data_IF_285847445457
#
_entry.id   IF_285847445457
#
_cell.length_a   1.000
_cell.length_b   1.000
_cell.length_c   1.000
_cell.angle_alpha   90.00
_cell.angle_beta   90.00
_cell.angle_gamma   90.00
#
_symmetry.space_group_name_H-M   'P 1'
#
loop_
_entity.id
_entity.type
_entity.pdbx_description
1 polymer ?
#
# COMPACT_ATOMS: atom_id res chain seq x y z
N UNK A 1 -7.22 -4.37 -34.94
CA UNK A 1 -6.27 -4.83 -34.71
C UNK A 1 -6.91 -4.95 -32.45
N UNK A 2 -7.12 -6.35 -32.30
CA UNK A 2 -7.79 -6.79 -31.37
C UNK A 2 -7.48 -6.56 -29.87
N UNK A 3 -8.12 -5.86 -29.27
CA UNK A 3 -8.10 -5.85 -27.18
C UNK A 3 -6.48 -6.41 -26.78
N UNK A 4 -6.43 -8.35 -27.16
CA UNK A 4 -6.25 -8.97 -26.65
C UNK A 4 -4.12 -8.71 -26.93
N UNK A 5 -3.79 -8.20 -28.16
CA UNK A 5 -2.74 -7.98 -28.34
C UNK A 5 -1.48 -6.69 -27.74
N UNK A 6 -2.77 -5.64 -27.30
CA UNK A 6 -1.83 -4.80 -26.04
C UNK A 6 -1.86 -5.26 -24.50
N UNK A 7 -2.75 -6.13 -24.17
CA UNK A 7 -2.77 -6.74 -22.62
C UNK A 7 -1.41 -7.41 -22.90
N UNK A 8 -1.41 -8.69 -24.27
CA UNK A 8 0.16 -9.58 -23.97
C UNK A 8 1.31 -8.35 -24.31
N UNK A 9 1.47 -7.66 -25.08
CA UNK A 9 2.58 -6.62 -25.03
C UNK A 9 2.92 -5.64 -23.56
N UNK A 10 1.85 -4.94 -22.58
CA UNK A 10 2.23 -4.57 -21.83
C UNK A 10 2.64 -5.38 -20.78
N UNK A 11 2.07 -6.99 -20.39
CA UNK A 11 2.04 -7.67 -19.55
C UNK A 11 3.71 -8.04 -19.97
N UNK A 12 4.00 -8.10 -21.30
CA UNK A 12 5.59 -8.53 -21.56
C UNK A 12 6.42 -7.76 -21.33
N UNK A 13 6.00 -6.09 -21.63
CA UNK A 13 6.89 -5.00 -20.91
C UNK A 13 7.16 -5.15 -19.46
N UNK A 14 6.08 -5.09 -18.68
CA UNK A 14 5.95 -5.05 -17.04
C UNK A 14 7.44 -6.19 -16.37
N UNK A 15 6.80 -7.67 -16.59
CA UNK A 15 7.30 -8.42 -16.41
C UNK A 15 8.52 -8.33 -16.73
N UNK A 16 8.99 -7.97 -18.15
CA UNK A 16 10.62 -8.04 -18.41
C UNK A 16 11.50 -6.74 -17.42
N UNK A 17 10.47 -5.75 -17.64
CA UNK A 17 11.11 -4.31 -16.57
C UNK A 17 11.29 -4.47 -15.18
N UNK A 18 10.85 -5.19 -14.72
CA UNK A 18 10.93 -5.98 -13.06
C UNK A 18 12.03 -7.01 -12.92
N UNK A 19 11.76 -7.85 -14.05
CA UNK A 19 13.03 -9.33 -13.63
C UNK A 19 13.98 -8.37 -14.33
N UNK A 20 14.88 -7.40 -15.23
CA UNK A 20 15.66 -6.61 -15.14
C UNK A 20 16.25 -5.60 -14.28
N UNK A 21 15.21 -5.38 -13.50
CA UNK A 21 15.66 -4.60 -12.09
C UNK A 21 16.02 -5.33 -11.08
N UNK A 22 15.11 -6.13 -10.48
CA UNK A 22 15.01 -7.15 -9.39
C UNK A 22 16.37 -8.32 -9.59
N UNK A 23 16.31 -8.60 -10.59
CA UNK A 23 17.29 -10.81 -11.03
C UNK A 23 16.54 -11.07 -10.28
N UNK A 24 17.41 -12.00 -9.74
CA UNK A 24 17.22 -13.08 -8.83
C UNK A 24 17.02 -12.74 -7.42
N UNK A 25 16.43 -11.49 -7.10
CA UNK A 25 16.43 -11.06 -6.00
C UNK A 25 15.42 -11.64 -4.81
N UNK A 26 15.41 -12.52 -3.96
CA UNK A 26 14.49 -12.51 -2.85
C UNK A 26 14.10 -11.87 -1.83
N UNK A 27 12.52 -12.37 -1.41
CA UNK A 27 12.37 -11.49 -0.53
C UNK A 27 12.90 -11.42 0.93
N UNK A 28 13.67 -12.75 0.95
CA UNK A 28 14.54 -13.10 2.65
C UNK A 28 15.78 -11.55 2.87
N UNK A 29 16.33 -11.66 0.96
CA UNK A 29 17.40 -10.35 0.33
C UNK A 29 17.21 -9.21 0.62
N UNK A 30 16.08 -8.60 0.85
CA UNK A 30 15.29 -7.28 1.26
C UNK A 30 16.52 -6.67 2.61
N UNK A 31 16.77 -5.15 2.24
CA UNK A 31 17.88 -4.75 2.88
C UNK A 31 17.26 -4.20 4.44
N UNK A 32 15.36 -3.77 3.88
CA UNK A 32 14.43 -3.91 4.96
C UNK A 32 13.52 -4.72 5.02
N UNK A 33 12.81 -4.97 6.66
CA UNK A 33 11.67 -5.30 6.55
C UNK A 33 10.08 -5.16 5.59
N UNK A 34 10.47 -5.53 4.62
CA UNK A 34 8.84 -5.50 3.43
C UNK A 34 7.73 -6.39 3.88
N UNK A 35 6.75 -5.86 3.58
CA UNK A 35 5.36 -6.06 3.49
C UNK A 35 4.16 -6.00 2.66
N UNK A 36 4.47 -6.95 1.77
CA UNK A 36 3.70 -6.66 0.25
C UNK A 36 2.43 -7.83 -0.06
N UNK A 37 1.22 -7.35 0.07
CA UNK A 37 -0.20 -7.33 0.33
C UNK A 37 -0.27 -8.48 -1.69
N UNK A 38 -0.64 -9.34 -1.53
CA UNK A 38 -0.95 -9.95 -2.89
C UNK A 38 -2.41 -10.82 -2.75
N UNK A 39 -3.53 -11.40 -3.50
CA UNK A 39 -4.56 -11.96 -3.10
C UNK A 39 -4.66 -13.09 -3.82
N UNK A 40 -4.67 -14.60 -3.65
CA UNK A 40 -4.55 -15.79 -4.01
C UNK A 40 -5.87 -16.46 -4.77
N UNK A 41 -6.61 -16.37 -5.60
CA UNK A 41 -7.38 -16.77 -6.33
C UNK A 41 -7.78 -18.36 -6.35
N UNK A 42 -7.01 -19.01 -6.01
CA UNK A 42 -7.21 -20.37 -5.72
C UNK A 42 -7.78 -20.66 -4.21
N UNK A 43 -7.00 -19.71 -3.42
CA UNK A 43 -7.12 -20.17 -2.04
C UNK A 43 -8.27 -19.06 -1.72
N UNK A 44 -8.59 -18.35 -2.29
CA UNK A 44 -9.51 -16.89 -2.36
C UNK A 44 -9.07 -16.23 -1.15
N UNK A 45 -7.70 -15.79 -0.45
CA UNK A 45 -7.43 -15.44 0.72
C UNK A 45 -6.23 -14.42 -0.12
N UNK A 46 -5.87 -13.36 1.10
CA UNK A 46 -4.55 -12.70 1.00
C UNK A 46 -3.69 -13.43 1.21
N UNK A 47 -2.66 -13.46 0.27
CA UNK A 47 -0.90 -13.84 0.55
C UNK A 47 -0.24 -12.51 0.76
N UNK A 48 0.67 -12.54 1.37
CA UNK A 48 1.67 -11.58 2.34
C UNK A 48 2.58 -11.81 2.24
N UNK A 49 3.74 -11.22 1.33
CA UNK A 49 5.27 -11.32 1.70
C UNK A 49 5.52 -10.66 2.42
N UNK A 50 6.68 -11.23 3.45
CA UNK A 50 7.14 -10.48 4.01
C UNK A 50 8.50 -11.10 4.44
N UNK A 51 9.53 -10.26 4.78
CA UNK A 51 11.19 -10.69 5.40
C UNK A 51 11.36 -11.60 6.71
N UNK A 52 10.56 -10.87 7.32
CA UNK A 52 10.07 -11.99 8.55
C UNK A 52 9.85 -13.18 8.00
N UNK A 53 8.58 -13.75 7.30
CA UNK A 53 8.04 -14.85 6.88
C UNK A 53 8.76 -15.39 6.02
N UNK A 54 9.08 -15.09 5.45
CA UNK A 54 10.49 -15.35 3.93
C UNK A 54 11.76 -16.10 5.23
N UNK A 55 12.26 -15.61 5.78
CA UNK A 55 13.32 -16.29 7.20
C UNK A 55 12.44 -16.96 7.36
N UNK A 56 11.50 -17.48 8.14
CA UNK A 56 11.14 -18.41 8.79
C UNK A 56 10.39 -20.08 8.04
N UNK A 57 9.57 -19.35 6.47
CA UNK A 57 8.83 -20.29 5.83
C UNK A 57 9.84 -20.26 4.47
N UNK A 58 10.65 -20.79 4.08
CA UNK A 58 11.05 -21.00 2.76
C UNK A 58 10.13 -20.96 1.53
N UNK A 59 9.10 -21.36 1.98
CA UNK A 59 8.08 -21.70 0.55
C UNK A 59 7.30 -19.67 0.60
N UNK A 60 7.58 -19.34 1.35
CA UNK A 60 7.68 -17.32 1.07
C UNK A 60 8.35 -16.76 0.52
N UNK A 61 9.68 -17.36 0.63
CA UNK A 61 11.33 -16.81 -0.23
C UNK A 61 10.92 -16.79 -1.49
N UNK A 62 9.83 -16.23 -2.06
CA UNK A 62 9.61 -15.67 -3.44
C UNK A 62 10.83 -14.99 -4.33
N UNK A 63 10.93 -14.85 -5.44
CA UNK A 63 11.17 -14.07 -6.36
C UNK A 63 10.83 -12.79 -6.10
N UNK A 64 11.59 -11.87 -5.81
CA UNK A 64 10.92 -10.24 -5.53
C UNK A 64 10.28 -9.46 -6.52
N UNK A 65 10.77 -9.99 -8.02
CA UNK A 65 10.20 -9.77 -9.49
C UNK A 65 8.79 -10.59 -8.99
N UNK A 66 8.57 -11.56 -8.98
CA UNK A 66 7.13 -12.49 -8.80
C UNK A 66 6.48 -12.07 -8.35
N UNK A 67 6.51 -11.13 -6.76
CA UNK A 67 5.72 -10.97 -5.50
C UNK A 67 5.48 -9.08 -6.30
N UNK A 68 6.37 -8.20 -6.94
CA UNK A 68 5.94 -7.06 -7.34
C UNK A 68 4.76 -7.45 -8.59
N UNK A 69 5.07 -8.39 -9.78
CA UNK A 69 4.36 -8.82 -10.65
C UNK A 69 2.91 -8.85 -9.84
N UNK A 70 2.97 -9.86 -9.25
CA UNK A 70 1.33 -10.06 -8.56
C UNK A 70 0.94 -9.22 -8.05
N UNK A 71 1.52 -8.26 -7.08
CA UNK A 71 0.92 -7.20 -5.89
C UNK A 71 0.14 -6.23 -7.45
N UNK A 72 0.78 -5.93 -8.06
CA UNK A 72 0.63 -4.97 -9.46
C UNK A 72 -0.73 -5.64 -10.13
N UNK A 73 -0.69 -6.27 -10.85
CA UNK A 73 -1.99 -7.55 -11.40
C UNK A 73 -3.43 -7.09 -10.99
N UNK A 74 -3.52 -5.70 -11.09
CA UNK A 74 -5.09 -5.05 -10.98
C UNK A 74 -5.72 -5.84 -12.01
N UNK A 75 -7.26 -7.29 -11.30
CA UNK A 75 -8.16 -6.89 -12.52
C UNK A 75 -8.47 -6.30 -13.26
N UNK A 76 -9.18 -6.57 -14.74
CA UNK A 76 -9.63 -6.01 -16.12
C UNK A 76 -7.93 -4.94 -16.17
N UNK A 77 -7.58 -4.95 -15.78
CA UNK A 77 -6.18 -4.04 -16.35
C UNK A 77 -4.86 -5.30 -16.42
N UNK A 78 -4.49 -6.08 -15.63
CA UNK A 78 -3.59 -7.13 -16.03
C UNK A 78 -3.69 -8.25 -15.67
N UNK A 79 -3.30 -9.13 -16.43
CA UNK A 79 -3.30 -10.85 -15.97
C UNK A 79 -2.75 -11.18 -14.85
N UNK A 80 -3.82 -12.11 -13.38
CA UNK A 80 -2.61 -12.81 -13.01
C UNK A 80 -1.31 -13.44 -13.22
N UNK A 81 -0.67 -13.54 -11.84
CA UNK A 81 0.45 -14.26 -12.03
C UNK A 81 0.61 -15.31 -11.57
N UNK A 82 1.63 -16.75 -12.13
CA UNK A 82 1.58 -17.61 -11.22
C UNK A 82 3.17 -18.23 -11.41
N UNK A 83 3.38 -18.30 -10.14
CA UNK A 83 5.13 -18.96 -9.67
C UNK A 83 5.28 -19.89 -9.00
N UNK A 84 5.88 -20.66 -8.59
CA UNK A 84 6.26 -21.91 -7.82
C UNK A 84 7.46 -21.61 -7.12
N UNK A 85 7.20 -21.93 -5.39
CA UNK A 85 8.02 -21.90 -4.41
C UNK A 85 8.23 -23.63 -4.13
N UNK A 86 9.54 -23.44 -3.12
CA UNK A 86 9.54 -25.03 -2.93
C UNK A 86 9.26 -25.03 -0.98
N UNK A 87 8.14 -25.63 -0.70
CA UNK A 87 8.32 -26.36 1.03
C UNK A 87 10.02 -26.59 1.49
N UNK A 88 9.96 -27.21 2.81
CA UNK A 88 11.25 -27.29 3.56
C UNK A 88 11.16 -28.99 3.12
N UNK A 89 10.36 -29.59 2.85
CA UNK A 89 10.46 -31.12 2.09
C UNK A 89 10.70 -31.08 0.52
N UNK A 90 10.99 -30.34 0.16
CA UNK A 90 11.31 -29.95 -1.46
C UNK A 90 10.21 -30.16 -2.04
N UNK A 91 8.56 -30.02 -1.61
CA UNK A 91 7.52 -30.24 -2.19
C UNK A 91 7.08 -28.69 -2.98
N UNK A 92 6.80 -28.79 -4.26
CA UNK A 92 6.24 -27.56 -4.61
C UNK A 92 4.95 -26.68 -4.20
N UNK A 93 5.43 -25.17 -3.57
CA UNK A 93 4.07 -24.91 -3.60
C UNK A 93 4.05 -23.93 -4.63
N UNK A 94 2.71 -23.46 -4.92
CA UNK A 94 2.47 -22.93 -6.37
C UNK A 94 1.35 -21.58 -5.72
N UNK A 95 1.98 -20.43 -6.14
CA UNK A 95 0.75 -19.25 -6.40
C UNK A 95 0.02 -19.00 -7.46
N UNK A 96 -0.95 -18.51 -6.82
CA UNK A 96 -2.04 -17.54 -8.10
C UNK A 96 -2.38 -16.45 -7.79
N UNK A 97 -1.99 -15.71 -7.67
CA UNK A 97 -1.88 -13.96 -7.67
C UNK A 97 -2.55 -13.35 -8.25
N UNK A 98 -2.97 -12.63 -7.69
CA UNK A 98 -3.75 -11.02 -8.26
C UNK A 98 -3.37 -9.71 -7.07
N UNK A 99 -3.36 -9.25 -7.47
CA UNK A 99 -3.57 -7.58 -6.98
C UNK A 99 -3.54 -7.25 -5.71
N UNK A 100 -2.85 -6.56 -4.67
CA UNK A 100 -2.80 -6.62 -3.48
C UNK A 100 -3.90 -6.02 -2.94
N UNK A 101 -4.27 -4.98 -3.64
CA UNK A 101 -5.32 -3.79 -3.57
C UNK A 101 -6.78 -4.57 -2.85
N UNK A 102 -7.05 -5.77 -3.73
CA UNK A 102 -8.26 -6.47 -3.32
C UNK A 102 -8.36 -6.87 -2.24
N UNK A 103 -7.16 -7.29 -1.38
CA UNK A 103 -7.29 -7.41 0.18
C UNK A 103 -6.74 -6.27 0.91
N UNK A 104 -6.04 -4.98 0.78
CA UNK A 104 -4.99 -4.05 1.20
C UNK A 104 -4.63 -2.81 0.45
N UNK A 105 -5.92 -2.12 -0.13
CA UNK A 105 -5.71 -1.06 -1.39
C UNK A 105 -4.83 0.04 -0.43
N UNK A 106 -5.10 0.32 1.09
CA UNK A 106 -3.72 0.71 1.99
C UNK A 106 -3.83 0.11 2.88
N UNK A 107 -2.26 -0.33 2.58
CA UNK A 107 -1.33 -1.58 3.60
C UNK A 107 -0.84 -0.85 4.94
N UNK A 108 -1.64 0.10 5.38
CA UNK A 108 -0.78 0.90 6.61
C UNK A 108 -0.97 0.08 7.88
N UNK A 109 -2.24 -0.22 7.74
CA UNK A 109 -2.59 -0.83 9.09
C UNK A 109 -2.28 -2.79 8.80
N UNK A 110 -1.87 -3.23 7.59
CA UNK A 110 -1.29 -4.13 7.45
C UNK A 110 0.00 -4.27 7.86
N UNK A 111 0.44 -3.30 7.34
CA UNK A 111 2.30 -3.19 7.65
C UNK A 111 2.39 -3.01 9.62
N UNK A 112 1.40 -2.24 10.20
CA UNK A 112 1.37 -2.04 12.11
C UNK A 112 1.27 -3.37 12.25
N UNK A 113 0.40 -3.79 12.03
CA UNK A 113 -0.35 -5.85 12.37
C UNK A 113 0.45 -6.78 11.71
N UNK A 114 1.81 -6.43 11.14
CA UNK A 114 3.24 -7.28 10.93
C UNK A 114 3.82 -7.11 11.67
N UNK A 115 4.29 -5.74 11.76
CA UNK A 115 5.10 -5.33 13.37
C UNK A 115 4.70 -5.87 14.86
N UNK A 116 3.89 -5.41 15.16
CA UNK A 116 2.58 -6.06 16.27
C UNK A 116 2.84 -7.40 16.06
N UNK A 117 2.81 -8.34 15.06
CA UNK A 117 2.87 -9.81 14.77
C UNK A 117 4.07 -10.26 15.24
N UNK A 118 5.14 -9.54 14.97
CA UNK A 118 6.93 -9.67 15.18
C UNK A 118 7.34 -9.33 16.40
N UNK A 119 6.70 -8.21 17.38
CA UNK A 119 6.64 -7.93 18.66
C UNK A 119 6.34 -8.91 19.18
N UNK A 120 5.23 -9.61 19.20
CA UNK A 120 4.08 -11.04 20.22
C UNK A 120 5.44 -12.42 19.82
N UNK A 121 5.99 -12.68 18.27
CA UNK A 121 6.84 -13.59 18.91
C UNK A 121 8.45 -13.21 19.18
N UNK A 122 8.44 -11.84 19.66
CA UNK A 122 9.71 -11.72 20.31
C UNK A 122 10.53 -11.79 19.79
N UNK A 123 10.63 -11.14 18.39
CA UNK A 123 11.72 -10.68 17.26
C UNK A 123 12.30 -9.45 17.72
N UNK A 124 13.97 -9.50 17.79
CA UNK A 124 14.85 -8.70 19.02
C UNK A 124 15.24 -7.65 17.54
N UNK A 125 14.74 -7.60 16.52
CA UNK A 125 15.16 -6.25 15.67
C UNK A 125 13.65 -5.21 16.46
N UNK A 126 13.01 -5.54 17.15
CA UNK A 126 11.83 -4.53 18.10
C UNK A 126 12.05 -4.46 19.52
N UNK A 127 12.21 -3.31 19.85
CA UNK A 127 12.11 -3.09 21.87
C UNK A 127 11.03 -4.25 21.92
N UNK A 128 11.70 -4.40 23.22
CA UNK A 128 10.45 -5.32 23.93
C UNK A 128 9.41 -3.91 24.83
N UNK A 129 7.89 -3.67 23.61
CA UNK A 129 7.21 -3.21 24.03
C UNK A 129 5.90 -3.62 24.03
N UNK A 130 4.83 -3.74 24.80
CA UNK A 130 3.75 -3.93 24.63
C UNK A 130 3.27 -4.58 23.10
N UNK A 131 2.56 -5.67 22.55
CA UNK A 131 2.40 -6.10 21.09
C UNK A 131 1.18 -4.65 20.72
N UNK A 132 0.93 -4.15 21.55
CA UNK A 132 -0.40 -3.26 21.45
C UNK A 132 -0.34 -1.64 21.50
N UNK A 133 1.15 -1.62 22.11
CA UNK A 133 1.57 -0.24 22.38
C UNK A 133 1.75 0.43 21.06
N UNK A 134 0.85 1.06 20.13
CA UNK A 134 1.00 1.28 18.89
C UNK A 134 1.34 2.83 19.12
N UNK A 135 1.28 3.68 20.67
CA UNK A 135 1.74 4.98 20.83
C UNK A 135 3.03 5.14 20.46
N UNK A 136 3.90 4.03 19.94
CA UNK A 136 5.47 4.19 20.01
C UNK A 136 5.74 3.86 18.19
N UNK A 137 4.47 3.88 17.22
CA UNK A 137 4.57 3.94 16.48
C UNK A 137 4.99 5.13 15.40
N UNK A 138 5.55 5.29 14.78
CA UNK A 138 5.85 6.30 13.48
C UNK A 138 4.86 5.58 12.21
N UNK A 139 3.86 6.42 12.03
CA UNK A 139 3.49 5.94 10.34
C UNK A 139 3.17 6.50 9.54
N UNK A 140 4.46 6.87 8.16
CA UNK A 140 3.82 7.98 7.23
C UNK A 140 3.26 6.65 6.00
N UNK A 141 1.81 7.07 5.76
CA UNK A 141 0.84 6.40 4.75
C UNK A 141 0.83 7.24 3.70
N UNK A 142 1.46 7.34 2.57
CA UNK A 142 0.89 7.95 1.03
C UNK A 142 0.07 7.05 0.33
N UNK A 143 -0.49 8.01 -0.29
CA UNK A 143 -1.49 7.68 -1.40
C UNK A 143 -1.14 8.36 -2.60
N UNK A 144 -1.71 7.36 -3.80
CA UNK A 144 -1.90 7.67 -4.88
C UNK A 144 -2.41 9.13 -5.73
N UNK A 145 -3.74 9.59 -4.33
CA UNK A 145 -4.77 10.25 -4.49
C UNK A 145 -6.15 9.93 -5.13
N UNK A 146 -7.21 10.04 -5.35
CA UNK A 146 -8.43 9.79 -5.61
C UNK A 146 -9.22 10.85 -6.59
N UNK A 147 -10.24 10.18 -7.10
CA UNK A 147 -10.88 11.23 -8.22
C UNK A 147 -11.82 11.99 -7.28
N UNK A 148 -11.83 13.12 -7.77
CA UNK A 148 -12.84 13.98 -6.88
C UNK A 148 -13.96 13.55 -6.86
N UNK A 149 -14.63 13.91 -5.52
CA UNK A 149 -15.94 13.35 -5.62
C UNK A 149 -16.99 14.31 -6.02
N UNK A 150 -17.33 14.06 -7.21
CA UNK A 150 -18.06 14.71 -8.08
C UNK A 150 -19.38 14.15 -8.04
N UNK A 151 -20.09 13.80 -6.76
CA UNK A 151 -21.41 13.11 -6.88
C UNK A 151 -22.32 12.51 -7.77
N UNK A 152 -21.37 11.79 -8.73
CA UNK A 152 -22.01 11.44 -10.23
C UNK A 152 -22.93 10.06 -10.18
N UNK A 153 -22.98 9.47 -8.99
CA UNK A 153 -24.31 8.44 -8.72
C UNK A 153 -25.00 8.72 -7.80
N UNK A 154 -26.34 7.88 -8.10
CA UNK A 154 -27.56 8.07 -7.30
C UNK A 154 -27.70 6.53 -7.09
N UNK A 155 -28.56 6.53 -6.01
CA UNK A 155 -28.72 5.15 -5.54
C UNK A 155 -30.66 4.77 -6.48
N UNK A 156 -31.23 5.71 -7.07
CA UNK A 156 -32.82 5.11 -8.12
C UNK A 156 -31.88 4.94 -9.22
N UNK A 157 -30.46 5.74 -9.74
CA UNK A 157 -30.33 5.15 -11.19
C UNK A 157 -29.34 3.99 -11.03
N UNK A 158 -28.58 3.41 -9.87
CA UNK A 158 -28.15 2.22 -9.40
C UNK A 158 -28.88 1.08 -9.50
N UNK A 159 -30.12 1.18 -9.10
CA UNK A 159 -30.99 -0.28 -8.99
C UNK A 159 -31.59 -0.23 -10.11
N UNK A 160 -31.36 0.59 -11.51
CA UNK A 160 -31.76 -0.31 -12.86
C UNK A 160 -30.48 -0.75 -13.85
N UNK A 161 -29.14 -0.99 -12.52
CA UNK A 161 -27.88 -1.69 -12.95
C UNK A 161 -27.88 -2.95 -13.18
N UNK A 162 -27.74 -3.72 -14.20
CA UNK A 162 -27.60 -5.02 -14.36
C UNK A 162 -25.78 -5.56 -13.77
N UNK A 163 -25.41 -6.68 -14.16
CA UNK A 163 -24.15 -7.16 -13.66
C UNK A 163 -23.28 -6.32 -14.53
N UNK A 164 -23.39 -6.07 -15.67
CA UNK A 164 -22.21 -5.05 -16.60
C UNK A 164 -22.21 -3.85 -15.90
N UNK A 165 -23.41 -3.17 -15.71
CA UNK A 165 -23.77 -1.59 -15.18
C UNK A 165 -22.89 -1.04 -13.89
N UNK A 166 -22.67 -2.67 -13.03
CA UNK A 166 -21.62 -2.10 -11.92
C UNK A 166 -20.59 -2.42 -11.50
N UNK A 167 -20.52 -3.36 -13.23
CA UNK A 167 -19.05 -3.47 -13.06
C UNK A 167 -18.05 -2.68 -14.32
N UNK A 168 -18.95 -2.15 -14.90
CA UNK A 168 -18.37 -1.07 -15.95
C UNK A 168 -19.46 0.35 -16.39
N UNK A 169 -19.10 1.25 -16.02
CA UNK A 169 -20.37 1.93 -15.77
C UNK A 169 -19.40 3.71 -16.46
N UNK A 170 -20.22 4.27 -17.44
CA UNK A 170 -19.22 5.45 -18.24
C UNK A 170 -17.89 5.71 -18.08
N UNK A 171 -17.18 4.22 -18.45
CA UNK A 171 -15.87 4.18 -18.34
C UNK A 171 -15.15 3.68 -17.13
N UNK A 172 -15.80 3.58 -15.89
CA UNK A 172 -14.96 3.69 -14.57
C UNK A 172 -15.46 1.97 -14.25
N UNK A 173 -14.42 1.34 -13.65
CA UNK A 173 -14.40 0.34 -12.75
C UNK A 173 -15.25 0.08 -11.61
N UNK A 174 -16.81 0.71 -11.31
CA UNK A 174 -17.36 1.33 -10.52
C UNK A 174 -17.26 0.63 -9.00
N UNK A 175 -17.51 -0.87 -9.35
CA UNK A 175 -17.53 -2.07 -8.08
C UNK A 175 -15.98 -2.00 -7.61
N UNK A 176 -15.26 -2.32 -8.36
CA UNK A 176 -13.99 -2.20 -8.28
C UNK A 176 -13.21 -1.03 -7.12
N UNK A 177 -13.58 0.05 -8.23
CA UNK A 177 -13.49 1.35 -7.36
C UNK A 177 -13.69 2.02 -5.92
N UNK A 178 -14.70 1.28 -5.88
CA UNK A 178 -15.95 1.43 -4.92
C UNK A 178 -15.26 0.73 -3.45
N UNK A 179 -14.92 -0.69 -3.47
CA UNK A 179 -14.44 -1.49 -2.87
C UNK A 179 -13.16 -1.15 -2.60
N UNK A 180 -12.13 -0.43 -3.40
CA UNK A 180 -11.39 -0.33 -3.25
C UNK A 180 -10.90 1.01 -2.54
N UNK A 181 -11.30 1.81 -2.55
CA UNK A 181 -11.67 3.43 -2.53
C UNK A 181 -12.44 3.18 -0.70
N UNK A 182 -13.50 2.25 -0.29
CA UNK A 182 -13.90 1.95 0.66
C UNK A 182 -13.09 0.89 1.41
N UNK A 183 -12.15 -0.21 1.31
CA UNK A 183 -10.94 -0.57 1.88
C UNK A 183 -9.87 0.70 2.30
N UNK A 184 -9.47 1.51 1.86
CA UNK A 184 -8.29 2.51 1.79
C UNK A 184 -8.96 3.75 2.92
N UNK A 185 -10.06 4.27 3.06
CA UNK A 185 -10.42 4.53 4.12
C UNK A 185 -10.96 4.56 5.11
N UNK A 186 -11.49 3.12 4.92
CA UNK A 186 -12.01 2.51 6.57
C UNK A 186 -10.46 1.90 7.25
N UNK A 187 -9.29 2.06 6.80
CA UNK A 187 -7.77 1.57 7.05
C UNK A 187 -7.25 3.22 7.61
N UNK A 188 -7.48 4.16 6.78
CA UNK A 188 -7.45 5.68 7.52
C UNK A 188 -8.06 5.73 8.98
N UNK A 189 -9.54 5.86 8.58
CA UNK A 189 -10.17 5.51 9.71
C UNK A 189 -10.01 5.41 10.91
N UNK A 190 -9.52 3.65 10.91
CA UNK A 190 -8.96 2.96 11.35
C UNK A 190 -7.77 3.59 12.63
N UNK A 191 -6.91 4.32 11.75
CA UNK A 191 -5.72 4.32 12.55
C UNK A 191 -5.43 5.41 13.07
N UNK A 192 -6.51 6.19 13.03
CA UNK A 192 -6.95 7.95 12.61
C UNK A 192 -7.23 7.60 14.42
N UNK A 193 -8.56 7.06 14.49
CA UNK A 193 -9.18 7.09 15.61
C UNK A 193 -8.46 5.82 17.01
N UNK A 194 -7.77 5.03 16.05
CA UNK A 194 -6.12 4.30 17.08
C UNK A 194 -4.96 5.53 17.86
N UNK A 195 -4.92 6.16 16.68
CA UNK A 195 -3.87 6.95 16.93
C UNK A 195 -4.07 8.34 18.19
N UNK A 196 -6.00 8.66 17.85
CA UNK A 196 -6.67 9.80 19.04
C UNK A 196 -6.76 8.89 20.14
N UNK A 197 -7.35 7.52 20.16
CA UNK A 197 -7.56 7.23 21.51
C UNK A 197 -6.61 6.99 22.24
N UNK A 198 -4.81 6.95 21.70
CA UNK A 198 -3.87 6.66 22.44
C UNK A 198 -2.98 7.95 22.56
N UNK A 199 -3.64 9.19 22.68
CA UNK A 199 -3.23 10.34 22.31
C UNK A 199 -1.98 11.19 21.63
N UNK A 200 -1.38 10.11 20.47
CA UNK A 200 -0.49 9.87 19.86
C UNK A 200 -0.50 10.74 18.48
N UNK A 201 -1.68 11.27 18.34
CA UNK A 201 -1.97 11.98 16.62
C UNK A 201 -0.47 11.91 16.22
N UNK A 202 0.13 12.62 16.31
CA UNK A 202 1.80 13.34 16.01
C UNK A 202 2.40 12.34 15.51
N UNK A 203 2.10 10.62 15.58
CA UNK A 203 2.84 9.50 15.31
C UNK A 203 1.91 9.09 13.94
N UNK A 204 1.11 9.58 13.79
CA UNK A 204 0.44 8.70 11.89
C UNK A 204 0.26 10.03 11.29
N UNK A 205 1.02 10.20 10.06
CA UNK A 205 0.84 11.39 8.69
C UNK A 205 0.16 10.21 7.94
N UNK A 206 -0.85 10.84 7.30
CA UNK A 206 -1.52 10.60 5.71
C UNK A 206 -1.56 11.75 4.75
N UNK A 207 -0.04 11.04 3.52
CA UNK A 207 -0.44 12.33 2.85
C UNK A 207 -1.29 11.96 1.07
N UNK A 208 -2.16 12.69 1.02
CA UNK A 208 -3.57 12.11 0.06
C UNK A 208 -4.21 13.23 -0.60
N UNK A 209 -4.21 12.81 -1.99
CA UNK A 209 -5.41 14.03 -2.82
C UNK A 209 -6.13 13.66 -3.07
N UNK A 210 -7.60 14.34 -2.79
CA UNK A 210 -8.67 13.90 -3.26
C UNK A 210 -9.79 14.68 -3.97
N UNK A 211 -8.68 15.39 -4.77
CA UNK A 211 -9.22 15.93 -6.24
C UNK A 211 -8.58 15.76 -7.73
N UNK A 212 -8.41 15.00 -7.60
CA UNK A 212 -7.98 13.88 -9.18
C UNK A 212 -9.03 14.21 -9.56
N UNK A 213 -8.88 14.61 -10.84
CA UNK A 213 -9.39 15.32 -12.29
C UNK A 213 -8.99 14.72 -13.20
N UNK A 214 -9.72 14.23 -14.34
CA UNK A 214 -9.61 14.06 -16.16
C UNK A 214 -8.65 13.02 -16.20
N UNK A 215 -8.15 12.61 -17.05
CA UNK A 215 -6.55 11.60 -17.14
C UNK A 215 -5.95 11.45 -15.66
N UNK A 216 -5.89 12.59 -14.64
CA UNK A 216 -4.82 12.02 -13.66
C UNK A 216 -5.41 11.59 -12.72
N UNK A 217 -6.91 10.93 -12.70
CA UNK A 217 -7.79 10.33 -12.14
C UNK A 217 -7.90 9.07 -12.49
N UNK A 218 -7.04 8.61 -13.66
CA UNK A 218 -6.81 7.41 -14.17
C UNK A 218 -6.15 6.44 -13.60
N UNK A 219 -5.66 5.24 -13.89
CA UNK A 219 -4.79 4.42 -12.97
C UNK A 219 -4.29 3.95 -14.27
N UNK A 220 -4.58 4.22 -15.82
CA UNK A 220 -4.26 3.73 -16.74
C UNK A 220 -3.58 4.18 -17.85
N UNK A 221 -3.81 5.80 -17.90
CA UNK A 221 -3.05 6.42 -18.68
C UNK A 221 -1.53 7.16 -18.44
N UNK A 222 -0.68 6.39 -18.95
CA UNK A 222 0.77 6.62 -18.95
C UNK A 222 1.70 8.06 -19.90
N UNK A 223 0.52 8.64 -20.98
CA UNK A 223 1.08 9.82 -21.55
C UNK A 223 2.60 10.60 -20.53
N UNK A 224 3.18 11.38 -21.23
CA UNK A 224 4.35 12.16 -20.98
C UNK A 224 3.40 13.03 -20.25
N UNK A 225 2.65 13.64 -20.76
CA UNK A 225 1.34 14.88 -20.24
C UNK A 225 0.98 14.59 -18.76
N UNK A 226 0.36 13.48 -19.26
CA UNK A 226 -0.16 12.84 -17.64
C UNK A 226 0.72 12.97 -16.78
N UNK A 227 1.58 12.29 -16.72
CA UNK A 227 2.54 11.74 -16.12
C UNK A 227 3.73 13.24 -15.11
N UNK A 228 3.67 13.95 -16.16
CA UNK A 228 4.62 15.43 -15.74
C UNK A 228 3.26 15.99 -14.96
N UNK A 229 2.11 15.87 -15.80
CA UNK A 229 0.64 16.55 -14.59
C UNK A 229 0.32 15.79 -13.36
N UNK A 230 1.13 14.62 -12.99
CA UNK A 230 0.84 14.04 -11.78
C UNK A 230 2.29 14.47 -10.82
N UNK A 231 3.52 14.44 -11.38
CA UNK A 231 4.60 15.21 -10.97
C UNK A 231 4.07 16.95 -10.27
N UNK A 232 3.32 17.57 -11.18
CA UNK A 232 2.66 18.97 -11.13
C UNK A 232 1.98 18.46 -9.82
N UNK A 233 0.78 17.54 -9.63
CA UNK A 233 -0.21 16.96 -8.48
C UNK A 233 0.42 17.18 -6.86
N UNK A 234 1.84 16.14 -7.39
CA UNK A 234 2.42 15.82 -6.17
C UNK A 234 3.18 17.55 -5.46
N UNK A 235 4.15 18.04 -6.40
CA UNK A 235 4.37 19.36 -6.05
C UNK A 235 3.50 20.35 -5.39
N UNK A 236 2.38 20.02 -5.46
CA UNK A 236 1.14 21.41 -5.25
C UNK A 236 0.85 20.79 -3.52
N UNK A 237 0.52 19.31 -3.79
CA UNK A 237 0.54 18.61 -2.93
C UNK A 237 0.95 18.73 -1.17
N UNK A 238 2.31 19.05 -1.44
CA UNK A 238 3.77 19.59 -0.63
C UNK A 238 2.97 20.73 0.11
N UNK A 239 2.75 21.75 -0.52
CA UNK A 239 2.24 22.88 -0.20
C UNK A 239 0.58 23.19 0.55
N UNK A 240 -0.39 22.14 0.36
CA UNK A 240 -1.53 21.65 0.88
C UNK A 240 -1.62 21.63 2.24
N UNK A 241 -2.30 22.36 3.67
CA UNK A 241 -2.30 21.93 4.48
C UNK A 241 -2.49 20.56 5.24
N UNK A 242 -1.47 19.57 5.83
CA UNK A 242 -1.51 18.12 6.20
C UNK A 242 -2.51 17.83 6.61
N UNK A 243 -3.67 16.44 6.46
CA UNK A 243 -5.03 16.76 6.74
C UNK A 243 -5.46 15.58 7.39
N UNK A 244 -6.58 15.25 8.12
CA UNK A 244 -6.96 14.42 9.03
C UNK A 244 -8.00 13.88 8.58
N UNK A 245 -8.55 12.76 8.45
CA UNK A 245 -9.96 12.14 8.33
C UNK A 245 -10.78 12.37 9.19
N UNK A 246 -11.83 12.79 8.68
CA UNK A 246 -13.08 12.99 9.80
C UNK A 246 -14.13 11.85 9.53
N UNK A 247 -13.94 10.95 11.08
CA UNK A 247 -14.12 10.04 11.14
C UNK A 247 -15.82 9.97 11.07
N UNK A 248 -16.84 10.89 11.13
CA UNK A 248 -18.10 10.97 10.67
C UNK A 248 -17.95 10.66 8.74
N UNK A 249 -17.40 11.69 8.01
CA UNK A 249 -17.72 11.49 6.89
C UNK A 249 -16.50 11.12 6.03
N UNK A 250 -15.90 10.51 6.35
CA UNK A 250 -14.95 9.89 5.40
C UNK A 250 -13.57 10.82 5.02
N UNK A 251 -14.24 12.26 4.93
CA UNK A 251 -13.62 13.47 4.59
C UNK A 251 -11.74 13.81 4.61
N UNK A 252 -11.05 13.77 4.30
CA UNK A 252 -9.44 14.43 4.32
C UNK A 252 -10.17 16.10 4.77
N UNK A 253 -10.08 16.69 6.15
CA UNK A 253 -10.37 17.76 6.61
C UNK A 253 -8.59 18.39 6.69
N UNK A 254 -8.31 19.90 6.51
CA UNK A 254 -7.18 20.54 7.08
C UNK A 254 -7.18 20.16 8.79
N UNK A 255 -5.70 19.54 9.62
CA UNK A 255 -5.42 19.64 11.01
C UNK A 255 -5.19 20.78 11.39
N UNK A 256 -6.18 21.70 11.87
CA UNK A 256 -5.86 22.79 12.17
C UNK A 256 -4.48 23.17 13.22
N UNK A 257 -3.91 21.67 13.92
CA UNK A 257 -3.10 21.47 14.71
C UNK A 257 -1.43 21.00 13.80
N UNK A 258 -1.58 21.19 12.77
CA UNK A 258 -0.68 21.00 11.61
C UNK A 258 -0.04 21.88 10.60
N UNK A 259 0.52 22.10 10.30
CA UNK A 259 1.54 22.76 9.20
C UNK A 259 1.20 22.39 7.82
N UNK A 260 1.51 22.49 6.72
CA UNK A 260 1.62 22.38 5.76
C UNK A 260 2.39 20.34 5.33
N UNK A 261 2.10 20.08 4.40
CA UNK A 261 2.39 18.54 4.31
C UNK A 261 4.25 18.42 4.28
N UNK A 262 4.91 19.38 3.25
CA UNK A 262 5.94 19.95 3.63
C UNK A 262 6.67 19.85 4.48
N UNK A 263 5.99 20.62 5.67
CA UNK A 263 6.61 20.91 7.13
C UNK A 263 6.52 19.77 7.81
N UNK A 264 5.43 18.76 7.83
CA UNK A 264 5.50 17.98 8.48
C UNK A 264 5.85 16.76 8.29
N UNK A 265 6.45 16.40 6.64
CA UNK A 265 7.49 15.28 6.42
C UNK A 265 8.69 16.31 6.53
N UNK A 266 9.28 17.07 7.13
CA UNK A 266 10.44 17.75 7.25
C UNK A 266 10.60 17.43 8.68
N UNK A 267 9.26 17.51 9.70
CA UNK A 267 9.44 17.15 10.96
C UNK A 267 9.51 15.32 11.31
N UNK A 268 8.44 14.50 10.41
CA UNK A 268 8.54 13.45 10.44
C UNK A 268 10.01 13.11 9.95
N UNK A 269 11.05 13.64 9.14
CA UNK A 269 12.53 13.19 8.90
C UNK A 269 13.32 13.34 9.85
N UNK A 270 13.06 14.74 10.58
CA UNK A 270 13.79 14.55 11.97
C UNK A 270 13.74 14.00 12.97
N UNK A 271 12.85 13.16 13.41
CA UNK A 271 12.13 12.44 13.99
C UNK A 271 12.53 10.97 13.88
N UNK A 272 12.42 10.93 12.23
CA UNK A 272 13.70 9.26 12.01
C UNK A 272 15.08 9.60 11.84
N UNK A 273 15.64 10.55 12.07
CA UNK A 273 17.29 10.62 12.09
C UNK A 273 17.27 10.74 13.13
N UNK A 274 16.78 11.69 14.25
CA UNK A 274 16.75 11.37 15.42
C UNK A 274 17.12 10.00 16.27
N UNK A 275 15.72 9.23 15.76
CA UNK A 275 15.76 7.71 16.65
C UNK A 275 16.84 6.90 15.60
N UNK A 276 17.22 6.81 14.72
CA UNK A 276 18.05 6.47 14.22
C UNK A 276 19.59 6.43 15.13
N UNK A 277 19.71 8.14 15.10
CA UNK A 277 21.10 8.59 15.93
C UNK A 277 21.58 7.39 16.91
N UNK A 278 20.07 7.83 18.25
CA UNK A 278 19.69 7.42 19.48
C UNK A 278 20.03 5.77 19.18
N UNK A 279 19.37 5.43 18.33
CA UNK A 279 19.65 3.43 18.04
C UNK A 279 21.34 3.09 17.59
N UNK A 280 22.30 3.80 17.30
CA UNK A 280 23.61 3.60 16.55
C UNK A 280 24.27 3.80 18.10
N UNK A 281 23.83 5.10 19.00
CA UNK A 281 24.81 5.44 19.98
C UNK A 281 24.65 4.34 21.24
N UNK A 282 23.12 3.82 21.38
CA UNK A 282 23.11 2.80 22.33
C UNK A 282 23.61 1.68 21.67
N UNK A 283 24.15 1.07 20.10
CA UNK A 283 24.78 -0.05 19.96
C UNK A 283 26.03 0.18 20.26
N UNK A 284 26.82 1.58 20.09
CA UNK A 284 28.15 1.56 20.23
C UNK A 284 28.50 1.59 22.06
N UNK A 285 27.48 2.14 22.79
CA UNK A 285 27.66 1.99 24.11
C UNK A 285 27.36 0.62 25.03
N UNK A 286 26.83 -0.22 23.98
CA UNK A 286 26.84 -1.81 24.68
C UNK A 286 28.28 -2.31 24.37
N UNK A 287 28.50 -2.20 23.06
CA UNK A 287 30.32 -2.65 22.48
C UNK A 287 31.06 -2.32 23.43
N UNK A 288 30.98 -1.46 24.47
CA UNK A 288 32.03 -0.79 25.18
C UNK A 288 32.29 -1.23 26.08
N UNK A 289 31.10 -2.24 26.75
CA UNK A 289 31.21 -2.82 28.08
C UNK A 289 31.22 -4.38 28.04
#
# INVERSE_FOLDING_TARGET
MRRDDRFRNLRHCLHSIVRKLLGETRVSQALQNIVIPTFDIKLLQPTVFSRYDAKSDVSKDALLSDVCISTSAAPTYLPGHQFETQYKDGSTRAFNLIDGGVAANNPALLAMTHVSKQILLGNKDFFPIKPADYGKFMVLSLGTGTAKIEEKYDAVQSGKWGVLGWLYNKGNTLLIDSFSQASSDLVDIHISVLFQALHCNKGYLRIQDDELTGEAASVDVSTEENLNRLVGVGKALLKRPACKVNVETGKNEPDVHRGTNEEELTRFAKMLSRERRARLQKQQGQNLL
#
